data_IF_438273563399
#
_entry.id   IF_438273563399
#
_cell.length_a   1.000
_cell.length_b   1.000
_cell.length_c   1.000
_cell.angle_alpha   90.00
_cell.angle_beta   90.00
_cell.angle_gamma   90.00
#
_symmetry.space_group_name_H-M   'P 1'
#
loop_
_entity.id
_entity.type
_entity.pdbx_description
1 polymer ?
#
# COMPACT_ATOMS: atom_id res chain seq x y z
N UNK A 1 -2.84 15.66 9.10
CA UNK A 1 -3.52 14.60 8.79
C UNK A 1 -2.71 13.07 9.40
N UNK A 2 -3.70 12.06 9.99
CA UNK A 2 -2.84 10.42 10.39
C UNK A 2 -3.49 9.56 9.74
N UNK A 3 -3.11 8.61 8.70
CA UNK A 3 -3.25 7.46 8.22
C UNK A 3 -2.69 6.21 8.73
N UNK A 4 -3.05 5.43 9.70
CA UNK A 4 -2.60 3.59 9.45
C UNK A 4 -3.13 2.95 8.79
N UNK A 5 -2.65 1.63 8.42
CA UNK A 5 -2.82 0.34 7.58
C UNK A 5 -2.52 -0.46 8.52
N UNK A 6 -2.77 -1.83 8.75
CA UNK A 6 -2.24 -3.17 9.16
C UNK A 6 -2.53 -3.90 7.94
N UNK A 7 -1.62 -4.94 7.67
CA UNK A 7 -1.77 -5.91 7.15
C UNK A 7 -2.91 -6.91 7.85
N UNK A 8 -3.03 -6.90 9.61
CA UNK A 8 -3.53 -7.97 9.87
C UNK A 8 -5.02 -6.73 9.64
N UNK A 9 -5.58 -6.75 8.88
CA UNK A 9 -7.11 -6.31 9.03
C UNK A 9 -8.39 -7.25 8.85
N UNK A 10 -9.73 -7.04 8.82
CA UNK A 10 -10.60 -7.87 8.63
C UNK A 10 -11.10 -8.32 7.18
N UNK A 11 -10.45 -7.64 6.55
CA UNK A 11 -10.52 -7.91 5.02
C UNK A 11 -9.91 -9.50 4.55
N UNK A 12 -8.30 -9.30 5.07
CA UNK A 12 -7.38 -9.94 4.57
C UNK A 12 -7.84 -11.31 5.73
N UNK A 13 -7.99 -11.31 6.82
CA UNK A 13 -8.37 -12.35 7.52
C UNK A 13 -9.51 -13.03 7.05
N UNK A 14 -10.80 -12.11 6.44
CA UNK A 14 -11.61 -13.14 5.95
C UNK A 14 -11.74 -13.73 4.22
N UNK A 15 -10.05 -13.12 3.78
CA UNK A 15 -9.74 -13.67 2.74
C UNK A 15 -9.38 -14.84 2.54
N UNK A 16 -8.54 -14.75 3.68
CA UNK A 16 -7.53 -15.86 3.94
C UNK A 16 -8.43 -17.15 4.34
N UNK A 17 -9.56 -17.20 5.41
CA UNK A 17 -10.36 -18.11 5.68
C UNK A 17 -11.27 -17.94 3.96
N UNK A 18 -11.84 -17.29 3.34
CA UNK A 18 -12.51 -17.96 2.19
C UNK A 18 -11.67 -18.83 1.46
N UNK A 19 -10.34 -18.12 1.02
CA UNK A 19 -9.57 -19.14 0.26
C UNK A 19 -9.22 -20.49 0.92
N UNK A 20 -9.16 -21.02 1.90
CA UNK A 20 -8.86 -22.14 2.71
C UNK A 20 -10.36 -22.96 2.61
N UNK A 21 -11.84 -22.70 2.66
CA UNK A 21 -12.87 -22.42 2.47
C UNK A 21 -13.40 -23.45 1.24
N UNK A 22 -12.55 -22.61 -0.08
CA UNK A 22 -12.32 -22.51 -1.71
C UNK A 22 -11.52 -24.18 -1.73
N UNK A 23 -10.45 -24.03 -1.06
CA UNK A 23 -9.36 -25.06 -1.14
C UNK A 23 -9.93 -26.11 -0.90
N UNK A 24 -10.74 -26.66 0.61
CA UNK A 24 -11.42 -27.78 1.14
C UNK A 24 -13.17 -28.04 -0.12
N UNK A 25 -13.41 -27.10 -0.39
CA UNK A 25 -14.74 -27.31 -1.27
C UNK A 25 -13.88 -28.04 -2.69
N UNK A 26 -12.69 -27.63 -2.93
CA UNK A 26 -12.45 -28.21 -4.44
C UNK A 26 -11.87 -29.55 -4.16
N UNK A 27 -11.44 -30.16 -3.36
CA UNK A 27 -10.47 -30.83 -2.97
C UNK A 27 -11.58 -31.99 -2.35
N UNK A 28 -12.64 -31.70 -1.91
CA UNK A 28 -13.76 -32.79 -1.57
C UNK A 28 -14.72 -33.08 -2.72
N UNK A 29 -15.40 -31.83 -3.02
CA UNK A 29 -16.69 -31.98 -3.89
C UNK A 29 -16.59 -31.90 -5.63
N UNK A 30 -14.86 -31.48 -5.65
CA UNK A 30 -14.57 -31.93 -7.60
C UNK A 30 -13.22 -32.67 -7.59
N UNK A 31 -13.03 -33.86 -6.35
CA UNK A 31 -11.99 -34.85 -6.17
C UNK A 31 -10.39 -34.68 -6.68
N UNK A 32 -10.15 -33.34 -6.10
CA UNK A 32 -9.60 -32.17 -6.62
C UNK A 32 -7.99 -33.53 -6.61
N UNK A 33 -7.01 -33.70 -7.71
CA UNK A 33 -6.01 -34.22 -7.26
C UNK A 33 -4.87 -33.65 -6.47
N UNK A 34 -4.42 -34.24 -5.26
CA UNK A 34 -3.63 -34.45 -4.00
C UNK A 34 -2.85 -33.02 -4.82
N UNK A 35 -1.59 -33.32 -5.52
CA UNK A 35 -0.82 -32.28 -6.24
C UNK A 35 -1.34 -31.05 -6.51
N UNK A 36 -2.97 -31.03 -7.27
CA UNK A 36 -3.49 -28.97 -6.98
C UNK A 36 -3.93 -28.52 -5.86
N UNK A 37 -4.27 -29.65 -4.55
CA UNK A 37 -4.99 -28.87 -2.88
C UNK A 37 -2.81 -28.65 -2.80
N UNK A 38 -1.89 -29.45 -2.87
CA UNK A 38 -0.82 -29.02 -1.90
C UNK A 38 -0.21 -27.17 -2.84
N UNK A 39 -0.56 -27.14 -4.02
CA UNK A 39 -0.19 -26.14 -5.04
C UNK A 39 -1.13 -24.57 -4.66
N UNK A 40 -2.47 -24.95 -4.23
CA UNK A 40 -3.56 -24.31 -3.78
C UNK A 40 -3.24 -23.99 -2.44
N UNK A 41 -2.61 -24.59 -1.64
CA UNK A 41 -2.18 -24.42 -0.47
C UNK A 41 -0.88 -23.61 -0.04
N UNK A 42 0.33 -24.43 -0.62
CA UNK A 42 1.20 -23.13 -0.97
C UNK A 42 1.22 -21.41 -1.70
N UNK A 43 0.09 -21.20 -2.25
CA UNK A 43 0.03 -20.08 -3.02
C UNK A 43 -0.88 -19.19 -1.78
N UNK A 44 -1.59 -19.82 -0.83
CA UNK A 44 -1.91 -19.08 0.52
C UNK A 44 -0.81 -18.60 1.48
N UNK A 45 -0.07 -19.07 1.50
CA UNK A 45 1.02 -19.39 2.50
C UNK A 45 1.75 -17.68 2.52
N UNK A 46 2.37 -16.82 1.55
CA UNK A 46 2.26 -15.32 1.26
C UNK A 46 1.65 -14.52 2.41
N UNK A 47 0.26 -14.55 1.74
CA UNK A 47 -1.19 -13.78 3.00
C UNK A 47 -1.05 -14.30 4.09
N UNK A 48 -0.80 -15.86 4.24
CA UNK A 48 -0.65 -15.38 6.35
C UNK A 48 0.44 -15.18 6.52
N UNK A 49 1.15 -15.55 6.13
CA UNK A 49 2.21 -14.78 6.31
C UNK A 49 2.86 -13.30 6.72
N UNK A 50 1.85 -12.10 5.56
CA UNK A 50 1.28 -10.89 5.87
C UNK A 50 1.03 -10.85 6.86
N UNK A 51 -0.27 -11.42 6.99
CA UNK A 51 -0.95 -11.53 7.72
C UNK A 51 -0.74 -11.74 9.74
N UNK A 52 0.22 -12.66 9.74
CA UNK A 52 0.80 -13.13 10.96
C UNK A 52 2.25 -12.53 11.23
N UNK A 53 2.91 -11.57 10.25
CA UNK A 53 3.76 -10.53 10.00
C UNK A 53 3.48 -9.19 11.12
N UNK A 54 1.85 -8.87 10.75
CA UNK A 54 1.28 -8.20 11.67
C UNK A 54 2.19 -6.47 10.86
N UNK A 55 2.42 -6.24 9.61
CA UNK A 55 3.28 -5.52 9.25
C UNK A 55 2.42 -3.89 9.39
N UNK A 56 2.83 -2.72 9.98
CA UNK A 56 1.78 -1.77 9.97
C UNK A 56 2.62 -0.75 9.20
N UNK A 57 2.18 0.01 8.47
CA UNK A 57 2.22 1.39 7.71
C UNK A 57 1.23 2.28 7.70
N UNK A 58 1.85 3.49 7.52
CA UNK A 58 0.72 4.64 7.38
C UNK A 58 2.04 6.12 6.79
N UNK A 59 1.11 7.31 7.29
CA UNK A 59 1.96 8.31 7.04
C UNK A 59 1.06 9.57 8.11
N UNK A 60 1.76 10.36 8.15
CA UNK A 60 1.18 11.54 9.06
C UNK A 60 1.84 12.48 8.24
N UNK A 61 1.13 13.98 8.14
CA UNK A 61 1.07 15.29 7.68
C UNK A 61 0.78 16.17 9.01
N UNK A 62 1.76 16.68 9.19
CA UNK A 62 1.66 17.87 9.78
C UNK A 62 1.87 19.05 8.90
N UNK A 63 1.96 20.59 9.56
CA UNK A 63 2.44 21.61 8.99
C UNK A 63 3.48 21.61 8.93
N UNK A 64 4.44 21.41 9.43
CA UNK A 64 5.96 21.16 9.63
C UNK A 64 6.56 19.58 8.60
N UNK A 65 5.77 18.92 8.56
CA UNK A 65 6.65 17.39 8.14
C UNK A 65 5.73 16.41 7.37
N UNK A 66 5.92 15.36 6.68
CA UNK A 66 5.10 14.53 6.39
C UNK A 66 6.24 13.50 6.58
N UNK A 67 5.82 12.49 7.69
CA UNK A 67 6.89 11.39 8.18
C UNK A 67 5.47 9.93 7.57
N UNK A 68 6.28 9.20 7.07
CA UNK A 68 5.54 7.65 6.61
C UNK A 68 6.37 6.17 6.92
N UNK A 69 6.14 5.32 7.45
CA UNK A 69 6.36 4.36 7.99
C UNK A 69 5.92 3.03 6.84
N UNK A 70 6.27 2.37 6.24
CA UNK A 70 5.84 0.66 5.86
C UNK A 70 6.84 -0.59 6.62
N UNK A 71 6.38 -0.96 7.76
CA UNK A 71 7.23 -2.03 8.54
C UNK A 71 8.54 -1.42 9.20
N UNK A 72 9.72 -1.78 8.72
CA UNK A 72 10.83 -1.08 8.99
C UNK A 72 11.29 -0.10 8.73
N UNK A 73 10.61 0.34 7.03
CA UNK A 73 10.97 1.19 6.17
C UNK A 73 10.39 2.60 6.98
N UNK A 74 11.31 3.57 7.41
CA UNK A 74 10.53 4.90 7.73
C UNK A 74 11.69 5.88 7.20
N UNK A 75 10.05 7.25 7.16
CA UNK A 75 10.94 8.45 6.51
C UNK A 75 10.57 9.69 6.99
N UNK A 76 11.62 10.72 7.09
CA UNK A 76 10.45 12.23 7.25
C UNK A 76 11.10 13.11 6.23
N UNK A 77 10.43 14.03 6.02
CA UNK A 77 10.92 15.31 4.86
C UNK A 77 9.67 16.48 5.47
N UNK A 78 10.65 17.84 5.25
CA UNK A 78 9.92 18.88 5.77
C UNK A 78 9.38 19.44 4.39
N UNK A 79 8.19 20.10 4.98
CA UNK A 79 7.32 20.61 3.69
C UNK A 79 8.26 21.67 3.04
N UNK A 80 8.81 22.53 3.96
CA UNK A 80 9.35 23.38 3.45
C UNK A 80 10.27 23.45 2.19
N UNK A 81 11.09 21.74 2.48
CA UNK A 81 11.81 20.93 1.57
C UNK A 81 11.42 20.38 0.55
N UNK A 82 10.31 20.18 0.54
CA UNK A 82 9.46 19.73 -0.75
C UNK A 82 9.22 21.18 -1.73
N UNK A 83 9.46 20.40 -2.96
CA UNK A 83 9.67 21.21 -4.47
C UNK A 83 8.15 21.05 -4.95
N UNK A 84 7.63 19.42 -5.28
CA UNK A 84 6.36 19.02 -5.78
C UNK A 84 6.12 17.85 -5.14
N UNK A 85 4.50 17.26 -5.44
CA UNK A 85 4.38 15.94 -5.12
C UNK A 85 3.82 15.18 -6.47
N UNK A 86 4.40 14.24 -6.98
CA UNK A 86 4.02 13.40 -8.56
C UNK A 86 3.34 12.16 -8.28
N UNK A 87 2.17 12.58 -8.59
CA UNK A 87 0.96 11.44 -8.68
C UNK A 87 1.15 10.84 -9.72
N UNK A 88 1.38 9.60 -10.03
CA UNK A 88 1.92 8.90 -11.51
C UNK A 88 0.52 7.63 -11.44
N UNK A 89 -0.03 7.25 -12.21
CA UNK A 89 -0.77 6.22 -12.17
C UNK A 89 -0.29 5.13 -13.10
N UNK A 90 -0.10 3.47 -12.09
CA UNK A 90 0.35 2.57 -12.97
C UNK A 90 -0.20 1.86 -14.07
N UNK A 91 0.29 0.70 -14.75
CA UNK A 91 -1.04 0.15 -15.86
C UNK A 91 -1.58 -1.10 -14.71
N UNK A 92 -1.07 -0.93 -13.45
CA UNK A 92 -1.80 -2.24 -12.60
C UNK A 92 -3.03 -1.12 -12.18
N UNK A 93 -3.07 -0.57 -12.41
CA UNK A 93 -4.11 0.85 -11.36
C UNK A 93 -3.71 1.58 -10.71
N UNK A 94 -2.72 0.77 -9.69
CA UNK A 94 -2.24 1.29 -8.39
C UNK A 94 -1.98 3.01 -8.86
N UNK A 95 -1.19 3.86 -7.37
CA UNK A 95 -1.15 4.84 -7.68
C UNK A 95 0.34 5.15 -7.15
N UNK A 96 1.61 5.23 -7.66
CA UNK A 96 2.77 5.82 -7.43
C UNK A 96 3.16 7.45 -6.96
N UNK A 97 2.95 7.65 -5.24
CA UNK A 97 3.59 8.96 -5.41
C UNK A 97 4.85 9.24 -4.58
N UNK A 98 5.26 10.17 -5.49
CA UNK A 98 6.81 10.62 -5.50
C UNK A 98 6.57 11.94 -4.73
N UNK A 99 7.22 12.45 -3.59
CA UNK A 99 7.85 13.35 -3.31
C UNK A 99 8.87 13.65 -3.88
N UNK A 100 9.43 15.36 -4.59
CA UNK A 100 10.84 15.89 -5.10
C UNK A 100 11.16 17.08 -4.12
N UNK A 101 11.98 16.94 -3.27
CA UNK A 101 12.39 17.98 -2.61
C UNK A 101 13.30 18.86 -3.40
N UNK A 102 13.45 20.41 -3.66
CA UNK A 102 14.04 21.19 -3.52
C UNK A 102 15.55 20.85 -4.02
N UNK A 103 16.14 19.72 -3.58
CA UNK A 103 17.41 19.42 -4.87
C UNK A 103 17.17 18.32 -5.96
N UNK A 104 16.04 18.39 -6.08
CA UNK A 104 15.33 17.43 -7.58
C UNK A 104 15.84 16.03 -6.92
N UNK A 105 15.50 15.62 -5.73
CA UNK A 105 16.12 14.17 -5.17
C UNK A 105 14.44 13.90 -4.84
N UNK A 106 13.89 12.75 -5.58
CA UNK A 106 13.16 11.99 -5.70
C UNK A 106 12.94 10.59 -4.76
N UNK A 107 11.89 10.58 -3.80
CA UNK A 107 11.76 9.83 -2.79
C UNK A 107 10.09 9.46 -3.13
N UNK A 108 10.30 7.96 -3.68
CA UNK A 108 8.70 7.35 -3.47
C UNK A 108 8.47 6.91 -2.07
N UNK A 109 6.92 7.07 -2.24
CA UNK A 109 6.30 6.63 -0.74
C UNK A 109 5.73 4.80 -0.83
N UNK A 110 5.49 4.42 -0.17
CA UNK A 110 4.93 2.93 -0.09
C UNK A 110 3.78 3.18 -0.42
N UNK A 111 3.55 2.31 -1.10
CA UNK A 111 1.89 2.26 -1.25
C UNK A 111 0.65 1.67 -0.36
N UNK A 112 1.30 0.57 0.43
CA UNK A 112 1.32 0.29 1.60
C UNK A 112 0.78 1.85 2.88
N UNK A 113 1.40 2.52 2.76
CA UNK A 113 1.52 4.03 3.55
C UNK A 113 0.44 5.14 3.24
N UNK A 114 0.03 4.91 1.74
CA UNK A 114 -0.71 6.06 1.78
C UNK A 114 -2.26 5.71 1.59
N UNK A 115 -3.20 7.01 1.89
CA UNK A 115 -4.76 6.85 2.23
C UNK A 115 -5.48 6.63 0.54
N UNK A 116 -6.65 6.96 0.52
CA UNK A 116 -7.23 7.30 -0.71
C UNK A 116 -6.23 8.04 -1.47
N UNK A 117 -6.45 8.27 -2.99
CA UNK A 117 -5.06 9.20 -3.23
C UNK A 117 -6.15 10.75 -3.11
N UNK A 118 -7.38 10.67 -3.34
CA UNK A 118 -8.13 11.80 -2.94
C UNK A 118 -8.22 12.81 -2.45
N UNK A 119 -8.19 11.42 -1.38
CA UNK A 119 -7.82 12.32 0.62
C UNK A 119 -6.59 13.05 0.67
N UNK A 120 -5.19 12.61 -0.06
CA UNK A 120 -3.79 13.19 0.44
C UNK A 120 -3.78 13.82 -1.00
N UNK A 121 -4.38 13.94 -1.52
CA UNK A 121 -4.18 15.00 -2.67
C UNK A 121 -4.89 15.92 -1.88
N UNK A 122 -6.13 16.35 -1.61
CA UNK A 122 -7.24 17.42 -0.82
C UNK A 122 -5.78 17.88 0.35
N UNK A 123 -5.36 16.94 1.52
CA UNK A 123 -4.98 16.93 2.10
C UNK A 123 -3.29 18.13 2.32
N UNK A 124 -2.45 17.61 1.07
CA UNK A 124 -1.66 18.06 0.80
C UNK A 124 -1.69 19.47 0.15
N UNK A 125 -2.74 19.77 -0.58
CA UNK A 125 -3.63 21.37 -0.97
C UNK A 125 -3.85 22.26 0.18
N UNK A 126 -4.47 21.67 0.68
CA UNK A 126 -4.51 22.71 2.22
C UNK A 126 -3.08 23.17 2.89
N UNK A 127 -2.11 22.03 2.37
CA UNK A 127 -0.95 22.67 3.21
C UNK A 127 -0.01 23.34 2.04
N UNK A 128 -0.41 23.84 1.06
CA UNK A 128 0.08 24.77 0.06
C UNK A 128 1.44 23.57 -0.88
N UNK A 129 0.94 22.16 -0.80
CA UNK A 129 1.86 21.72 -1.59
C UNK A 129 1.75 21.23 -2.93
N UNK A 130 2.74 22.07 -3.53
CA UNK A 130 2.03 21.80 -5.21
C UNK A 130 2.17 20.33 -5.82
N UNK A 131 0.79 20.12 -6.35
CA UNK A 131 1.17 18.11 -6.94
C UNK A 131 1.21 18.75 -8.62
N UNK A 132 1.62 17.18 -9.15
CA UNK A 132 1.75 17.16 -10.42
C UNK A 132 0.62 15.91 -10.73
N UNK A 133 0.05 16.08 -11.40
CA UNK A 133 -0.59 14.93 -12.14
C UNK A 133 -0.12 14.31 -13.37
N UNK A 134 1.03 13.63 -13.04
CA UNK A 134 1.27 12.43 -14.78
C UNK A 134 0.66 11.81 -15.00
N UNK A 135 -0.57 11.90 -16.10
CA UNK A 135 -1.09 10.77 -16.94
C UNK A 135 -0.11 10.10 -17.46
N UNK A 136 -0.50 8.98 -17.73
CA UNK A 136 0.03 7.60 -18.57
C UNK A 136 0.68 8.76 -19.82
N UNK A 137 2.09 8.57 -19.90
CA UNK A 137 2.94 8.90 -20.84
C UNK A 137 4.26 8.04 -20.54
N UNK A 138 4.61 7.49 -20.70
CA UNK A 138 5.67 6.45 -20.76
C UNK A 138 6.67 6.50 -19.74
#
# INVERSE_FOLDING_TARGET
MKYESSARNLKSILLLLFSFCLIIILHFLLTAHFLITIVLIISTLPLAFEIGSNKKSGIEITNENIKWFSGNLKGQIDITDISSIEFKKKLDFSNRVRIIDKNNKKVTLPSEALPKVWLLKKTLEFYGVKLIDTKFND
#
